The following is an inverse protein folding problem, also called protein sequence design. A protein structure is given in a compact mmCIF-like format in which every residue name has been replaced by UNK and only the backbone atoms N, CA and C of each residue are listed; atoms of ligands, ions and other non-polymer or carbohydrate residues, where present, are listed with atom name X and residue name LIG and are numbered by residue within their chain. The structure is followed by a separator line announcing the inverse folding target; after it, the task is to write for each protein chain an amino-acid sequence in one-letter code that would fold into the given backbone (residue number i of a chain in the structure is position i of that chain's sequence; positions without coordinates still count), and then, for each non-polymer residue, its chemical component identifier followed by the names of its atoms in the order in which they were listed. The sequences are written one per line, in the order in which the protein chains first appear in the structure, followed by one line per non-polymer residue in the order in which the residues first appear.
data_IF_981927959993
#
_entry.id   IF_981927959993
#
_cell.length_a   1.000
_cell.length_b   1.000
_cell.length_c   1.000
_cell.angle_alpha   90.00
_cell.angle_beta   90.00
_cell.angle_gamma   90.00
#
_symmetry.space_group_name_H-M   'P 1'
#
loop_
_entity.id
_entity.type
_entity.pdbx_description
1 polymer ?
#
# COMPACT_ATOMS: atom_id res chain seq x y z
N UNK A 1 26.28 -61.70 -1.96
CA UNK A 1 26.79 -60.37 -1.95
C UNK A 1 26.04 -59.52 -2.79
N UNK A 2 25.06 -59.48 -3.03
CA UNK A 2 24.50 -58.06 -3.41
C UNK A 2 23.88 -57.17 -2.64
N UNK A 3 23.53 -57.33 -1.49
CA UNK A 3 22.69 -56.80 -0.67
C UNK A 3 23.79 -55.51 -0.26
N UNK A 4 25.19 -55.88 0.18
CA UNK A 4 26.29 -54.62 0.10
C UNK A 4 26.35 -54.31 -0.16
N UNK A 5 26.00 -53.91 -1.87
CA UNK A 5 26.46 -53.31 -2.91
C UNK A 5 25.40 -51.86 -3.19
N UNK A 6 24.22 -52.58 -2.51
CA UNK A 6 22.97 -51.66 -2.45
C UNK A 6 22.83 -50.67 -1.38
N UNK A 7 23.65 -51.01 -0.42
CA UNK A 7 23.41 -50.22 0.70
C UNK A 7 24.57 -49.41 1.20
N UNK A 8 25.89 -49.55 0.18
CA UNK A 8 27.03 -48.50 0.01
C UNK A 8 26.38 -47.59 -0.97
N UNK A 9 25.69 -47.82 -1.93
CA UNK A 9 25.46 -47.17 -2.80
C UNK A 9 24.10 -45.91 -2.04
N UNK A 10 23.38 -46.64 -1.41
CA UNK A 10 21.99 -45.91 -0.19
C UNK A 10 22.57 -44.92 0.42
N UNK A 11 23.96 -45.09 1.01
CA UNK A 11 24.66 -44.21 1.96
C UNK A 11 25.37 -43.14 1.01
N UNK A 12 26.24 -43.66 0.24
CA UNK A 12 27.10 -42.94 -0.88
C UNK A 12 26.07 -41.45 -1.16
N UNK A 13 24.88 -42.18 -1.61
CA UNK A 13 23.68 -40.86 -2.29
C UNK A 13 23.56 -40.67 -1.09
N UNK A 14 22.72 -40.81 0.42
CA UNK A 14 22.58 -39.96 1.22
C UNK A 14 24.06 -38.97 1.93
N UNK A 15 24.85 -39.09 1.81
CA UNK A 15 26.20 -38.61 1.82
C UNK A 15 25.65 -37.00 1.05
N UNK A 16 26.02 -37.37 -0.46
CA UNK A 16 26.09 -36.27 -1.81
C UNK A 16 24.71 -35.39 -1.38
N UNK A 17 23.82 -36.35 -0.78
CA UNK A 17 22.38 -35.34 -0.60
C UNK A 17 22.43 -34.52 0.59
N UNK A 18 22.79 -34.78 1.31
CA UNK A 18 23.39 -34.24 2.75
C UNK A 18 24.60 -33.20 2.40
N UNK A 19 25.79 -33.45 1.44
CA UNK A 19 26.38 -32.03 1.18
C UNK A 19 25.57 -31.16 0.48
N UNK A 20 24.91 -31.63 -0.97
CA UNK A 20 24.13 -29.94 -1.59
C UNK A 20 23.27 -29.54 -0.23
N UNK A 21 22.26 -30.27 1.00
CA UNK A 21 21.59 -29.66 1.45
C UNK A 21 22.80 -28.98 2.23
N UNK A 22 23.94 -28.95 2.98
CA UNK A 22 24.80 -27.94 3.91
C UNK A 22 25.20 -27.08 2.80
N UNK A 23 25.55 -27.23 1.47
CA UNK A 23 26.16 -26.03 0.49
C UNK A 23 25.09 -24.93 0.53
N UNK A 24 23.59 -25.82 0.39
CA UNK A 24 22.35 -24.69 -0.18
C UNK A 24 22.00 -23.77 1.10
N UNK A 25 21.98 -24.14 2.46
CA UNK A 25 22.33 -23.88 3.40
C UNK A 25 23.24 -22.26 3.90
N UNK A 26 24.52 -22.71 3.67
CA UNK A 26 25.69 -21.98 3.57
C UNK A 26 25.54 -20.98 2.50
N UNK A 27 24.70 -21.21 1.55
CA UNK A 27 24.75 -19.89 0.55
C UNK A 27 23.47 -19.16 0.63
N UNK A 28 22.49 -19.63 1.38
CA UNK A 28 21.15 -18.95 2.28
C UNK A 28 21.91 -17.94 3.13
N UNK A 29 22.73 -18.85 3.78
CA UNK A 29 23.34 -17.86 5.11
C UNK A 29 23.98 -16.92 4.49
N UNK A 30 24.85 -16.97 3.96
CA UNK A 30 25.53 -15.79 3.33
C UNK A 30 24.50 -14.77 2.79
N UNK A 31 23.75 -15.24 1.79
CA UNK A 31 22.94 -14.51 1.02
C UNK A 31 22.26 -13.34 2.04
N UNK A 32 21.73 -14.39 3.43
CA UNK A 32 21.02 -13.74 4.14
C UNK A 32 21.90 -12.37 5.36
N UNK A 33 23.06 -12.75 5.28
CA UNK A 33 24.00 -11.90 6.05
C UNK A 33 24.13 -10.55 4.93
N UNK A 34 24.55 -10.87 3.29
CA UNK A 34 24.71 -9.54 2.48
C UNK A 34 23.12 -8.80 2.57
N UNK A 35 21.95 -9.13 2.65
CA UNK A 35 20.73 -8.65 2.76
C UNK A 35 20.47 -7.87 4.07
N UNK A 36 21.30 -8.63 5.19
CA UNK A 36 21.03 -7.55 6.60
C UNK A 36 22.41 -6.63 6.30
N UNK A 37 23.50 -6.75 5.76
CA UNK A 37 24.65 -5.46 5.57
C UNK A 37 24.01 -4.57 4.73
N UNK A 38 23.41 -4.98 3.83
CA UNK A 38 22.46 -3.60 2.71
C UNK A 38 21.46 -3.48 3.18
N UNK A 39 20.58 -3.63 4.02
CA UNK A 39 19.70 -3.35 4.69
C UNK A 39 19.87 -2.20 6.04
N UNK A 40 21.43 -2.86 6.68
CA UNK A 40 21.83 -1.54 7.46
C UNK A 40 22.51 -0.35 6.69
N UNK A 41 23.14 -0.66 5.90
CA UNK A 41 23.50 0.41 5.01
C UNK A 41 22.30 1.84 4.60
N UNK A 42 21.27 1.22 4.18
CA UNK A 42 20.20 2.02 3.80
C UNK A 42 19.49 2.48 5.12
N UNK A 43 19.45 2.01 5.95
CA UNK A 43 18.88 2.57 6.78
C UNK A 43 20.00 3.59 7.69
N UNK A 44 21.22 3.27 7.42
CA UNK A 44 22.45 4.26 7.99
C UNK A 44 22.07 5.60 6.92
N UNK A 45 21.94 5.57 5.65
CA UNK A 45 21.48 6.44 4.78
C UNK A 45 20.58 7.32 4.93
N UNK A 46 19.49 6.43 5.52
CA UNK A 46 17.53 7.14 5.72
C UNK A 46 18.20 7.81 7.07
N UNK A 47 18.93 7.16 8.22
CA UNK A 47 19.41 7.98 9.45
C UNK A 47 20.02 9.45 9.81
N UNK A 48 20.90 9.30 8.31
CA UNK A 48 21.98 10.27 7.92
C UNK A 48 20.94 11.51 7.52
N UNK A 49 20.01 11.00 6.47
CA UNK A 49 18.97 11.86 5.57
C UNK A 49 18.22 12.94 6.70
N UNK A 50 17.91 12.30 7.47
CA UNK A 50 16.33 12.46 8.44
C UNK A 50 17.60 13.15 9.57
N UNK A 51 18.55 12.82 9.87
CA UNK A 51 19.65 13.87 10.71
C UNK A 51 19.06 14.19 12.16
N UNK A 52 19.88 13.21 13.33
CA UNK A 52 19.73 13.99 14.54
C UNK A 52 17.94 13.50 15.12
N UNK A 53 17.65 12.84 16.42
CA UNK A 53 16.60 13.11 16.93
C UNK A 53 16.24 14.80 17.12
N UNK A 54 15.36 15.07 16.93
CA UNK A 54 15.15 16.63 17.28
C UNK A 54 14.95 17.08 17.99
N UNK A 55 16.16 18.05 18.89
CA UNK A 55 16.43 18.14 20.55
C UNK A 55 15.11 18.45 21.31
N UNK A 56 14.54 18.19 22.34
CA UNK A 56 13.54 18.06 22.93
C UNK A 56 13.49 19.85 23.05
N UNK A 57 11.89 20.22 22.99
CA UNK A 57 11.89 21.16 23.14
C UNK A 57 11.73 22.49 25.03
N UNK A 58 13.08 22.85 24.95
CA UNK A 58 13.33 23.75 25.92
C UNK A 58 12.01 24.46 26.21
N UNK A 59 11.32 24.55 26.69
CA UNK A 59 10.81 25.57 27.82
C UNK A 59 9.81 26.71 26.65
N UNK A 60 9.31 26.17 26.02
CA UNK A 60 8.48 27.14 25.86
C UNK A 60 6.72 27.12 26.36
N UNK A 61 6.89 27.45 27.48
CA UNK A 61 5.41 27.82 28.25
C UNK A 61 4.47 27.83 27.54
N UNK A 62 3.44 26.95 27.22
CA UNK A 62 2.22 27.55 26.51
C UNK A 62 1.69 25.88 25.98
N UNK A 63 0.83 25.38 27.03
CA UNK A 63 -0.26 24.48 26.82
C UNK A 63 -0.07 22.82 26.40
N UNK A 64 0.50 22.19 27.23
CA UNK A 64 0.53 20.91 27.45
C UNK A 64 -0.76 20.17 27.31
N UNK A 65 -2.15 19.94 26.42
CA UNK A 65 -2.90 19.88 25.87
C UNK A 65 -2.66 18.54 26.59
N UNK A 66 -3.43 17.52 27.56
CA UNK A 66 -3.40 16.60 28.23
C UNK A 66 -3.49 15.74 26.97
N UNK A 67 -2.82 14.20 26.83
CA UNK A 67 -3.63 13.42 25.99
C UNK A 67 -4.28 12.67 26.63
N UNK A 68 -5.66 12.85 26.74
CA UNK A 68 -7.17 12.48 27.41
C UNK A 68 -7.01 10.72 27.44
N UNK A 69 -6.93 9.85 27.84
CA UNK A 69 -7.23 8.33 27.42
C UNK A 69 -8.07 8.03 26.93
N UNK A 70 -8.66 7.61 25.83
CA UNK A 70 -8.85 6.92 24.60
C UNK A 70 -10.24 6.17 25.51
N UNK A 71 -11.08 6.85 25.31
CA UNK A 71 -12.77 6.25 26.11
C UNK A 71 -12.96 5.29 25.13
N UNK A 72 -12.95 4.00 25.96
CA UNK A 72 -13.64 2.94 25.44
C UNK A 72 -14.81 3.26 24.14
N UNK A 73 -14.50 2.59 23.07
CA UNK A 73 -15.61 2.02 22.27
C UNK A 73 -16.73 2.78 21.86
N UNK A 74 -16.77 3.99 21.21
CA UNK A 74 -17.60 4.48 20.38
C UNK A 74 -17.44 3.84 19.33
N UNK A 75 -18.03 2.44 19.01
CA UNK A 75 -18.07 2.25 17.43
C UNK A 75 -18.94 3.51 16.62
N UNK A 76 -17.68 3.80 15.51
CA UNK A 76 -18.35 4.89 14.39
C UNK A 76 -20.25 4.52 14.36
N UNK A 77 -20.97 5.06 14.42
CA UNK A 77 -22.29 4.32 14.18
C UNK A 77 -21.49 4.07 12.60
N UNK A 78 -22.75 3.45 12.05
CA UNK A 78 -22.32 2.67 10.87
C UNK A 78 -23.57 4.15 10.16
N UNK A 79 -22.69 5.04 9.60
CA UNK A 79 -23.67 6.22 8.72
C UNK A 79 -24.01 5.71 7.56
N UNK A 80 -25.23 5.41 7.39
CA UNK A 80 -26.10 4.80 6.04
C UNK A 80 -25.39 5.87 4.94
N UNK A 81 -24.13 5.27 4.13
CA UNK A 81 -23.84 6.02 3.00
C UNK A 81 -24.68 6.45 1.86
N UNK A 82 -24.60 7.54 1.78
CA UNK A 82 -25.36 8.17 0.92
C UNK A 82 -25.26 6.63 -0.70
N UNK A 83 -25.81 6.13 -1.18
CA UNK A 83 -25.25 5.17 -1.98
C UNK A 83 -25.44 6.29 -3.77
N UNK A 84 -24.65 5.32 -4.56
CA UNK A 84 -25.15 5.96 -5.92
C UNK A 84 -26.77 6.48 -6.54
N UNK A 85 -26.86 7.42 -6.64
CA UNK A 85 -28.24 7.65 -7.43
C UNK A 85 -29.02 7.61 -8.63
N UNK A 86 -30.00 7.43 -9.13
CA UNK A 86 -30.54 7.25 -10.33
C UNK A 86 -29.77 6.04 -11.41
N UNK A 87 -29.38 7.11 -12.51
CA UNK A 87 -28.63 5.99 -13.16
C UNK A 87 -27.44 5.65 -13.44
N UNK A 88 -26.73 5.53 -12.07
CA UNK A 88 -25.68 5.27 -11.50
C UNK A 88 -25.55 4.08 -10.36
N UNK A 89 -27.17 3.66 -10.05
CA UNK A 89 -27.46 3.02 -8.81
C UNK A 89 -26.88 1.57 -9.15
N UNK A 90 -26.02 1.32 -8.43
CA UNK A 90 -25.50 -0.70 -8.66
C UNK A 90 -24.58 -0.55 -9.33
N UNK A 91 -23.71 0.71 -10.16
CA UNK A 91 -22.29 0.63 -10.73
C UNK A 91 -21.23 0.98 -9.17
N UNK A 92 -20.12 0.53 -9.89
CA UNK A 92 -18.83 1.00 -8.97
C UNK A 92 -18.68 2.39 -9.13
N UNK A 93 -18.26 2.96 -7.94
CA UNK A 93 -17.41 4.76 -7.91
C UNK A 93 -16.56 4.81 -9.05
N UNK A 94 -15.83 3.85 -9.64
CA UNK A 94 -14.88 4.71 -10.86
C UNK A 94 -15.69 4.24 -11.86
N UNK A 95 -16.68 3.42 -12.19
CA UNK A 95 -17.30 3.22 -13.34
C UNK A 95 -18.19 4.52 -13.51
N UNK A 96 -18.59 4.52 -12.28
CA UNK A 96 -19.56 5.34 -12.54
C UNK A 96 -19.22 7.24 -12.90
N UNK A 97 -17.92 7.03 -11.95
CA UNK A 97 -17.01 8.47 -12.62
C UNK A 97 -16.24 8.59 -14.22
N UNK A 98 -16.68 7.41 -14.57
CA UNK A 98 -15.62 7.25 -16.21
C UNK A 98 -17.48 7.66 -16.62
N UNK A 99 -18.20 6.94 -16.60
CA UNK A 99 -19.67 6.95 -17.20
C UNK A 99 -19.92 8.57 -16.91
N UNK A 100 -19.96 9.46 -15.84
CA UNK A 100 -20.25 10.76 -15.81
C UNK A 100 -19.19 11.59 -16.62
N UNK A 101 -17.89 11.21 -17.10
CA UNK A 101 -16.70 11.93 -17.46
C UNK A 101 -16.91 12.13 -19.26
N UNK A 102 -18.12 10.52 -19.44
CA UNK A 102 -17.85 10.43 -20.93
C UNK A 102 -18.95 11.43 -20.93
N UNK A 103 -19.82 11.44 -20.44
CA UNK A 103 -21.10 12.28 -21.02
C UNK A 103 -20.74 13.83 -20.88
N UNK A 104 -19.72 14.63 -20.10
CA UNK A 104 -19.38 16.09 -20.18
C UNK A 104 -17.80 16.02 -20.90
N UNK A 105 -17.87 16.07 -22.31
CA UNK A 105 -16.70 16.58 -22.72
C UNK A 105 -15.53 17.35 -22.49
N UNK A 106 -16.16 18.61 -21.21
CA UNK A 106 -15.70 19.90 -20.88
C UNK A 106 -14.79 19.35 -19.82
N UNK A 107 -14.74 18.07 -19.43
CA UNK A 107 -14.56 17.77 -18.01
C UNK A 107 -15.22 18.53 -16.98
N UNK A 108 -14.89 17.73 -15.78
CA UNK A 108 -15.78 17.76 -14.76
C UNK A 108 -15.15 17.83 -13.38
N UNK A 109 -15.26 18.71 -12.19
CA UNK A 109 -14.55 18.93 -10.86
C UNK A 109 -15.12 17.34 -9.61
N UNK A 110 -14.34 16.86 -9.02
CA UNK A 110 -15.28 16.36 -7.92
C UNK A 110 -16.52 16.49 -7.23
N UNK A 111 -16.22 17.36 -7.61
CA UNK A 111 -17.56 18.30 -6.78
C UNK A 111 -18.83 18.14 -7.73
N UNK A 112 -18.70 18.45 -8.98
CA UNK A 112 -19.55 18.08 -10.06
C UNK A 112 -19.89 16.67 -10.57
N UNK A 113 -18.98 16.47 -10.35
CA UNK A 113 -18.97 14.50 -10.55
C UNK A 113 -19.39 13.46 -9.30
N UNK A 114 -19.65 14.27 -7.78
CA UNK A 114 -20.71 13.60 -6.95
C UNK A 114 -21.88 14.56 -7.06
N UNK A 115 -22.43 15.77 -6.84
CA UNK A 115 -23.50 15.78 -7.88
C UNK A 115 -24.18 15.34 -9.11
N UNK A 116 -23.34 14.96 -9.84
CA UNK A 116 -24.07 13.85 -10.84
C UNK A 116 -24.37 12.99 -10.98
N UNK A 117 -23.67 12.08 -10.05
CA UNK A 117 -23.96 10.35 -9.36
C UNK A 117 -24.24 10.28 -8.54
N UNK A 118 -24.61 11.15 -7.52
CA UNK A 118 -24.98 11.25 -6.06
C UNK A 118 -24.48 10.65 -5.29
N UNK A 119 -22.88 11.02 -4.95
CA UNK A 119 -22.17 10.59 -4.25
C UNK A 119 -21.74 10.93 -3.09
N UNK A 120 -20.69 10.18 -2.29
CA UNK A 120 -19.64 10.98 -1.79
C UNK A 120 -18.56 11.80 -2.16
N UNK A 121 -18.49 12.38 -2.06
CA UNK A 121 -17.77 13.26 -2.63
C UNK A 121 -16.17 12.79 -2.18
N UNK A 122 -15.87 12.89 -1.17
CA UNK A 122 -14.42 12.39 -0.57
C UNK A 122 -13.85 10.80 -1.08
N UNK A 123 -15.38 10.33 -1.12
CA UNK A 123 -15.08 8.96 -1.72
C UNK A 123 -14.65 8.66 -3.31
N UNK A 124 -15.24 9.90 -3.76
CA UNK A 124 -15.11 9.99 -5.53
C UNK A 124 -13.54 10.54 -5.35
N UNK A 125 -12.99 11.41 -4.29
CA UNK A 125 -12.12 12.50 -4.68
C UNK A 125 -10.74 11.11 -4.73
N UNK A 126 -10.81 10.19 -3.75
CA UNK A 126 -10.08 8.86 -3.35
C UNK A 126 -10.18 8.25 -4.87
N UNK A 127 -11.07 7.73 -5.34
CA UNK A 127 -11.34 7.33 -6.81
C UNK A 127 -10.73 7.72 -8.01
N UNK A 128 -11.03 9.14 -8.04
CA UNK A 128 -10.09 10.26 -8.94
C UNK A 128 -8.42 9.79 -9.34
N UNK A 129 -8.06 10.18 -7.56
CA UNK A 129 -7.12 9.76 -7.51
C UNK A 129 -5.98 8.75 -8.03
N UNK A 130 -6.68 7.54 -7.51
CA UNK A 130 -6.23 6.15 -8.33
C UNK A 130 -6.60 6.50 -9.45
N UNK A 131 -7.76 6.40 -10.16
CA UNK A 131 -7.93 6.40 -11.65
C UNK A 131 -6.68 7.44 -12.49
N UNK A 132 -6.46 8.60 -12.02
CA UNK A 132 -5.06 9.23 -12.22
C UNK A 132 -3.94 8.45 -12.08
N UNK A 133 -3.61 7.69 -11.27
CA UNK A 133 -2.37 7.37 -11.32
C UNK A 133 -2.65 5.88 -12.20
N UNK A 134 -3.02 4.84 -12.71
CA UNK A 134 -3.81 3.99 -13.13
C UNK A 134 -4.32 4.29 -14.66
N UNK A 135 -3.90 6.06 -15.04
CA UNK A 135 -4.37 6.47 -16.27
C UNK A 135 -5.49 6.39 -17.15
N UNK A 136 -6.45 6.01 -16.14
CA UNK A 136 -8.19 5.87 -16.88
C UNK A 136 -8.04 7.24 -17.40
N UNK A 137 -7.82 8.10 -16.48
CA UNK A 137 -8.73 9.56 -16.53
C UNK A 137 -7.16 10.57 -16.74
N UNK A 138 -7.47 12.09 -17.43
CA UNK A 138 -6.67 12.85 -17.29
C UNK A 138 -7.06 14.19 -16.72
N UNK A 139 -5.69 14.60 -16.06
CA UNK A 139 -6.27 15.79 -15.28
C UNK A 139 -6.06 17.01 -16.40
N UNK A 140 -7.28 17.64 -16.78
CA UNK A 140 -7.42 18.75 -18.11
C UNK A 140 -6.76 19.73 -17.24
N UNK A 141 -7.16 20.71 -15.96
CA UNK A 141 -6.90 21.51 -15.21
C UNK A 141 -6.78 21.09 -13.71
N UNK A 142 -6.81 22.60 -13.01
CA UNK A 142 -6.40 22.50 -11.84
C UNK A 142 -8.56 22.01 -11.21
N UNK A 143 -8.22 20.98 -10.68
CA UNK A 143 -9.08 20.06 -9.69
C UNK A 143 -10.84 19.58 -11.49
N UNK A 144 -9.96 19.85 -12.80
CA UNK A 144 -10.77 19.40 -13.79
C UNK A 144 -10.27 18.32 -14.32
N UNK A 145 -11.18 17.12 -14.67
CA UNK A 145 -10.66 15.89 -15.02
C UNK A 145 -11.58 15.04 -16.39
N UNK A 146 -11.05 14.65 -17.48
CA UNK A 146 -11.88 14.35 -18.31
C UNK A 146 -11.27 13.01 -18.46
N UNK A 147 -12.08 12.32 -19.46
CA UNK A 147 -11.83 10.40 -19.73
C UNK A 147 -10.59 10.24 -20.16
N UNK A 148 -9.99 9.73 -19.82
CA UNK A 148 -8.53 9.23 -20.39
C UNK A 148 -8.33 8.64 -21.48
#
# INVERSE_FOLDING_TARGET
MAKRSAMDRYHTKLAEAQAIAKDAALDLETRAQELVSELNEVRAAYESLMGTPMPEPTGRTGSRRGRRKASSSSQPARRKRKGLSGAYAGMTIPDAVVAALKKHKSGLGPREIAETIGGNRNSISVAINGMVKDGTIKRAGRGVYVAG
#
